data_IF_449325202245
#
_entry.id   IF_449325202245
#
_cell.length_a   1.000
_cell.length_b   1.000
_cell.length_c   1.000
_cell.angle_alpha   90.00
_cell.angle_beta   90.00
_cell.angle_gamma   90.00
#
_symmetry.space_group_name_H-M   'P 1'
#
loop_
_entity.id
_entity.type
_entity.pdbx_description
1 polymer ?
#
# COMPACT_ATOMS: atom_id res chain seq x y z
N UNK A 1 4.50 -30.02 29.52
CA UNK A 1 5.21 -28.70 28.68
C UNK A 1 4.43 -28.54 27.54
N UNK A 2 3.78 -27.23 27.64
CA UNK A 2 3.17 -27.34 25.96
C UNK A 2 4.31 -26.97 25.20
N UNK A 3 3.81 -27.24 23.54
CA UNK A 3 4.45 -27.29 22.43
C UNK A 3 4.84 -25.65 22.16
N UNK A 4 5.44 -24.87 22.50
CA UNK A 4 5.96 -23.53 21.91
C UNK A 4 6.28 -23.68 20.22
N UNK A 5 4.56 -23.05 19.67
CA UNK A 5 4.63 -22.79 17.83
C UNK A 5 6.27 -21.90 17.60
N UNK A 6 6.87 -21.96 16.56
CA UNK A 6 8.00 -21.74 16.16
C UNK A 6 7.25 -20.79 14.73
N UNK A 7 7.21 -19.78 15.19
CA UNK A 7 6.83 -18.93 13.43
C UNK A 7 7.47 -17.83 13.57
N UNK A 8 8.08 -17.87 12.13
CA UNK A 8 8.92 -16.89 10.97
C UNK A 8 7.78 -15.94 10.08
N UNK A 9 8.52 -14.40 10.59
CA UNK A 9 7.67 -13.06 10.03
C UNK A 9 8.57 -12.78 8.86
N UNK A 10 7.50 -12.96 7.80
CA UNK A 10 8.88 -12.16 6.44
C UNK A 10 8.38 -10.93 6.36
N UNK A 11 8.63 -10.06 6.85
CA UNK A 11 8.49 -8.56 6.64
C UNK A 11 9.43 -7.42 6.58
N UNK A 12 8.86 -6.70 5.45
CA UNK A 12 10.02 -5.10 5.95
C UNK A 12 9.81 -4.50 6.92
N UNK A 13 10.23 -4.54 7.71
CA UNK A 13 10.14 -3.39 8.99
C UNK A 13 11.11 -2.18 8.70
N UNK A 14 11.46 -1.77 8.17
CA UNK A 14 11.83 -0.24 7.11
C UNK A 14 10.94 0.44 6.35
N UNK A 15 8.99 -0.92 6.31
CA UNK A 15 8.03 -0.17 5.36
C UNK A 15 7.08 -0.17 6.68
N UNK A 16 6.39 1.30 6.71
CA UNK A 16 5.37 1.47 7.67
C UNK A 16 3.90 0.09 7.99
N UNK A 17 4.01 -0.01 6.81
CA UNK A 17 2.64 -1.29 6.68
C UNK A 17 3.03 -2.71 7.68
N UNK A 18 4.59 -3.25 7.16
CA UNK A 18 5.03 -4.46 7.53
C UNK A 18 5.24 -3.96 9.15
N UNK A 19 5.72 -2.82 9.97
CA UNK A 19 5.72 -2.79 11.31
C UNK A 19 4.41 -2.90 11.77
N UNK A 20 3.23 -2.12 11.11
CA UNK A 20 2.01 -2.35 11.83
C UNK A 20 1.47 -3.45 11.90
N UNK A 21 1.50 -4.60 10.85
CA UNK A 21 1.51 -5.80 10.96
C UNK A 21 2.12 -6.88 11.75
N UNK A 22 3.37 -6.37 12.00
CA UNK A 22 4.27 -7.13 12.89
C UNK A 22 3.90 -6.43 14.03
N UNK A 23 3.11 -5.53 14.53
CA UNK A 23 2.81 -4.79 15.67
C UNK A 23 1.40 -5.86 15.96
N UNK A 24 0.71 -5.58 15.13
CA UNK A 24 -1.00 -6.21 15.27
C UNK A 24 -0.70 -7.39 16.18
N UNK A 25 -0.10 -8.47 14.75
CA UNK A 25 1.36 -9.95 15.73
C UNK A 25 1.15 -9.57 17.44
N UNK A 26 1.90 -8.85 17.28
CA UNK A 26 2.28 -8.81 19.07
C UNK A 26 0.96 -8.09 19.79
N UNK A 27 1.05 -7.64 19.73
CA UNK A 27 -0.80 -7.00 20.29
C UNK A 27 -1.71 -8.90 20.72
N UNK A 28 -2.28 -9.37 19.08
CA UNK A 28 -2.60 -10.75 19.67
C UNK A 28 -2.15 -10.97 20.73
N UNK A 29 -0.73 -11.79 20.21
CA UNK A 29 0.45 -12.62 21.20
C UNK A 29 -0.05 -12.48 22.76
N UNK A 30 -0.32 -10.94 23.02
CA UNK A 30 0.19 -10.94 24.34
C UNK A 30 -1.76 -10.86 24.87
N UNK A 31 -2.71 -10.22 23.97
CA UNK A 31 -4.30 -10.57 24.55
C UNK A 31 -4.53 -11.91 24.61
N UNK A 32 -3.79 -13.00 23.70
CA UNK A 32 -4.33 -14.01 23.60
C UNK A 32 -3.51 -15.36 24.88
N UNK A 33 -2.23 -14.73 25.00
CA UNK A 33 -1.47 -15.40 25.80
C UNK A 33 -0.90 -16.40 24.97
N UNK A 34 -1.00 -16.25 23.86
CA UNK A 34 -0.24 -17.51 23.20
C UNK A 34 1.15 -17.58 23.24
N UNK A 35 1.64 -19.51 22.95
CA UNK A 35 3.14 -19.46 23.33
C UNK A 35 3.84 -19.99 21.75
N UNK A 36 4.13 -18.54 21.50
CA UNK A 36 4.40 -18.76 19.96
C UNK A 36 5.70 -18.29 20.25
N UNK A 37 6.65 -18.84 19.57
CA UNK A 37 8.65 -18.28 19.53
C UNK A 37 8.11 -17.78 18.02
N UNK A 38 8.60 -16.32 18.06
CA UNK A 38 8.62 -15.55 16.97
C UNK A 38 9.55 -15.26 16.38
N UNK A 39 10.50 -15.52 15.01
CA UNK A 39 11.26 -15.41 14.39
C UNK A 39 11.70 -13.96 13.28
N UNK A 40 11.62 -13.03 13.62
CA UNK A 40 11.78 -12.27 12.96
C UNK A 40 13.28 -12.02 11.74
N UNK A 41 13.34 -12.59 10.17
CA UNK A 41 14.21 -12.45 9.49
C UNK A 41 14.55 -11.07 8.93
N UNK A 42 15.45 -10.57 9.40
CA UNK A 42 15.65 -8.57 8.63
C UNK A 42 16.50 -9.02 7.64
N UNK A 43 16.80 -9.92 6.85
CA UNK A 43 17.41 -9.41 5.70
C UNK A 43 16.64 -10.28 4.72
N UNK A 44 15.60 -11.25 4.81
CA UNK A 44 14.81 -12.79 3.91
C UNK A 44 14.92 -12.30 2.55
N UNK A 45 14.75 -11.07 1.88
CA UNK A 45 14.73 -10.40 0.24
C UNK A 45 16.43 -10.74 -0.12
N UNK A 46 16.99 -10.82 0.96
CA UNK A 46 18.54 -11.10 0.30
C UNK A 46 19.27 -12.83 0.37
N UNK A 47 18.05 -13.62 1.16
CA UNK A 47 18.53 -15.09 1.67
C UNK A 47 17.10 -15.91 1.19
N UNK A 48 16.89 -15.61 0.89
CA UNK A 48 15.49 -16.58 0.21
C UNK A 48 15.52 -18.10 0.44
N UNK A 49 16.60 -18.51 0.69
CA UNK A 49 17.22 -19.60 0.97
C UNK A 49 16.58 -19.93 2.11
N UNK A 50 16.90 -19.14 2.99
CA UNK A 50 17.01 -19.15 4.49
C UNK A 50 15.30 -19.69 4.48
N UNK A 51 14.66 -19.01 3.81
CA UNK A 51 12.88 -19.31 3.88
C UNK A 51 12.96 -20.76 3.84
N UNK A 52 13.52 -20.91 2.89
CA UNK A 52 13.31 -22.98 2.43
C UNK A 52 13.82 -23.95 3.42
N UNK A 53 14.88 -23.15 4.17
CA UNK A 53 15.48 -23.71 5.32
C UNK A 53 14.70 -23.75 6.19
N UNK A 54 13.83 -23.30 6.44
CA UNK A 54 12.79 -23.08 7.80
C UNK A 54 12.11 -24.10 8.13
N UNK A 55 12.73 -24.92 9.54
CA UNK A 55 12.23 -26.09 9.92
C UNK A 55 11.10 -25.81 11.38
N UNK A 56 10.51 -24.17 11.62
CA UNK A 56 9.67 -24.28 11.81
C UNK A 56 8.35 -24.39 11.91
N UNK A 57 7.18 -23.76 12.32
CA UNK A 57 5.53 -24.60 12.72
C UNK A 57 4.93 -23.76 11.61
N UNK A 58 5.51 -22.71 11.48
CA UNK A 58 4.38 -21.46 10.44
C UNK A 58 4.85 -20.32 9.88
N UNK A 59 4.83 -20.02 8.86
CA UNK A 59 4.81 -18.50 8.30
C UNK A 59 4.07 -17.62 8.16
N UNK A 60 4.26 -16.12 8.67
CA UNK A 60 3.76 -15.03 7.99
C UNK A 60 4.31 -14.05 7.02
N UNK A 61 3.40 -13.74 5.96
CA UNK A 61 4.82 -12.86 5.32
C UNK A 61 3.78 -11.85 4.56
N UNK A 62 4.64 -11.22 3.85
CA UNK A 62 4.51 -10.28 2.61
C UNK A 62 4.23 -10.68 1.24
N UNK A 63 3.34 -10.97 0.85
CA UNK A 63 2.87 -11.41 -0.46
C UNK A 63 2.90 -10.37 -1.30
N UNK A 64 3.18 -9.22 -1.34
CA UNK A 64 2.96 -8.22 -2.38
C UNK A 64 4.65 -8.20 -2.83
N UNK A 65 5.41 -8.61 -2.02
CA UNK A 65 6.77 -9.39 -2.45
C UNK A 65 6.42 -10.44 -3.52
N UNK A 66 6.53 -10.65 -5.08
CA UNK A 66 6.13 -11.73 -5.68
C UNK A 66 7.36 -13.11 -5.51
N UNK A 67 8.42 -12.67 -5.25
CA UNK A 67 9.20 -13.97 -4.98
C UNK A 67 9.00 -14.83 -3.69
N UNK A 68 8.42 -14.00 -2.90
CA UNK A 68 7.98 -14.72 -1.34
C UNK A 68 6.61 -15.37 -1.65
N UNK A 69 5.76 -14.66 -2.22
CA UNK A 69 4.37 -15.39 -2.40
C UNK A 69 4.64 -16.79 -3.60
N UNK A 70 5.68 -16.24 -5.10
CA UNK A 70 5.86 -17.50 -5.33
C UNK A 70 6.49 -18.83 -4.61
N UNK A 71 7.25 -18.34 -3.73
CA UNK A 71 8.11 -19.93 -3.10
C UNK A 71 7.25 -20.11 -2.21
N UNK A 72 6.29 -19.46 -1.43
CA UNK A 72 5.70 -19.98 -0.09
C UNK A 72 4.26 -20.33 -0.90
N UNK A 73 3.73 -20.59 -1.79
CA UNK A 73 2.41 -20.80 -2.37
C UNK A 73 2.10 -22.37 -2.65
N UNK A 74 3.36 -22.84 -2.85
CA UNK A 74 3.12 -24.69 -2.62
C UNK A 74 4.37 -24.86 -1.10
N UNK A 75 4.54 -24.20 -0.03
CA UNK A 75 5.23 -24.67 0.91
C UNK A 75 4.71 -25.66 1.62
N UNK A 76 4.90 -26.86 2.28
CA UNK A 76 4.68 -27.83 3.50
C UNK A 76 4.25 -27.57 4.99
N UNK A 77 5.03 -26.06 5.09
CA UNK A 77 4.99 -25.49 6.17
C UNK A 77 3.30 -24.68 6.46
N UNK A 78 2.63 -24.90 7.34
CA UNK A 78 1.43 -23.75 7.22
C UNK A 78 1.91 -22.07 6.99
N UNK A 79 1.30 -21.43 6.06
CA UNK A 79 1.50 -20.21 5.44
C UNK A 79 0.74 -18.90 6.17
N UNK A 80 0.50 -18.24 6.21
CA UNK A 80 -0.84 -17.10 5.96
C UNK A 80 0.05 -16.43 5.07
N UNK A 81 -0.08 -15.73 3.96
CA UNK A 81 -0.25 -14.63 2.97
C UNK A 81 -1.00 -13.28 3.25
N UNK A 82 -0.23 -12.19 3.37
CA UNK A 82 -0.81 -10.83 3.95
C UNK A 82 -0.27 -9.93 2.90
N UNK A 83 -0.96 -8.81 2.37
CA UNK A 83 -0.80 -8.21 1.54
C UNK A 83 -2.23 -7.64 0.66
N UNK A 84 -2.08 -6.69 -0.54
CA UNK A 84 -3.16 -6.12 -1.14
C UNK A 84 -4.04 -7.62 -2.08
N UNK A 85 -5.24 -6.73 -2.12
CA UNK A 85 -6.16 -7.58 -2.62
C UNK A 85 -5.90 -7.89 -3.82
N UNK A 86 -6.36 -8.79 -4.64
CA UNK A 86 -5.97 -9.78 -5.90
C UNK A 86 -7.54 -9.23 -6.68
N UNK A 87 -7.38 -9.26 -8.18
CA UNK A 87 -8.70 -8.96 -9.18
C UNK A 87 -9.86 -9.48 -8.88
N UNK A 88 -9.47 -11.31 -8.91
CA UNK A 88 -10.80 -11.55 -8.99
C UNK A 88 -9.80 -13.10 -7.70
N UNK A 89 -11.02 -13.58 -7.42
CA UNK A 89 -11.01 -14.55 -5.92
C UNK A 89 -10.11 -16.00 -6.62
N UNK A 90 -10.15 -16.47 -8.08
CA UNK A 90 -9.18 -16.93 -8.84
C UNK A 90 -7.72 -16.89 -8.27
N UNK A 91 -7.55 -15.21 -8.61
CA UNK A 91 -5.68 -15.04 -8.37
C UNK A 91 -5.39 -15.59 -7.00
N UNK A 92 -6.24 -15.50 -5.83
CA UNK A 92 -5.62 -15.33 -4.57
C UNK A 92 -4.72 -16.80 -4.81
N UNK A 93 -3.67 -16.38 -3.75
CA UNK A 93 -2.54 -17.81 -3.68
C UNK A 93 -3.62 -19.23 -2.68
N UNK A 94 -3.10 -20.32 -2.74
CA UNK A 94 -4.06 -21.68 -2.15
C UNK A 94 -3.10 -21.36 -0.92
N UNK A 95 -3.10 -20.53 -0.22
CA UNK A 95 -2.98 -20.53 1.54
C UNK A 95 -4.01 -19.50 1.91
N UNK A 96 -3.99 -19.40 3.25
CA UNK A 96 -4.98 -18.49 3.96
C UNK A 96 -4.66 -16.88 3.88
N UNK A 97 -4.98 -15.99 3.61
CA UNK A 97 -4.79 -14.43 2.92
C UNK A 97 -5.01 -13.48 3.45
N UNK A 98 -4.62 -12.40 4.34
CA UNK A 98 -5.39 -11.22 4.92
C UNK A 98 -4.99 -10.43 3.89
N UNK A 99 -6.10 -9.91 3.38
CA UNK A 99 -5.99 -8.24 2.15
C UNK A 99 -6.31 -7.14 2.94
N UNK A 100 -5.94 -6.20 2.35
CA UNK A 100 -6.43 -5.08 2.59
C UNK A 100 -7.36 -4.82 1.45
N UNK A 101 -8.33 -4.30 2.25
CA UNK A 101 -9.32 -3.57 1.04
C UNK A 101 -9.32 -1.97 0.70
N UNK A 102 -8.34 -1.97 -0.72
CA UNK A 102 -8.27 -0.84 -1.17
C UNK A 102 -9.38 -0.23 -1.90
N UNK A 103 -10.64 -1.14 -2.16
CA UNK A 103 -11.97 -0.63 -2.56
C UNK A 103 -12.22 0.61 -1.60
N UNK A 104 -12.07 -0.11 -0.10
CA UNK A 104 -13.12 0.85 0.79
C UNK A 104 -12.18 1.57 1.16
N UNK A 105 -10.39 1.90 1.28
CA UNK A 105 -10.11 3.24 1.62
C UNK A 105 -10.02 3.82 0.52
N UNK A 106 -9.90 3.92 -0.53
CA UNK A 106 -10.42 4.61 -1.82
C UNK A 106 -11.28 5.21 -1.60
N UNK A 107 -12.75 4.51 -1.41
CA UNK A 107 -14.04 5.19 -1.57
C UNK A 107 -14.12 6.04 -0.05
N UNK A 108 -13.59 5.74 1.08
CA UNK A 108 -13.65 6.58 2.32
C UNK A 108 -12.81 8.22 1.84
N UNK A 109 -11.61 8.09 1.12
CA UNK A 109 -10.89 9.04 0.91
C UNK A 109 -12.00 10.01 0.04
N UNK A 110 -12.49 8.96 -1.08
CA UNK A 110 -13.62 10.25 -2.41
C UNK A 110 -14.47 10.68 -1.19
N UNK A 111 -15.06 9.98 -0.96
CA UNK A 111 -16.63 10.42 -0.15
C UNK A 111 -16.13 12.00 0.88
N UNK A 112 -14.72 11.26 1.46
CA UNK A 112 -14.30 12.62 2.61
C UNK A 112 -14.36 14.37 1.18
N UNK A 113 -13.64 14.11 0.70
CA UNK A 113 -13.57 15.25 -0.46
C UNK A 113 -14.73 15.28 -1.01
N UNK A 114 -15.68 14.53 -1.24
CA UNK A 114 -16.76 14.70 -1.86
C UNK A 114 -17.58 15.75 -1.16
N UNK A 115 -17.71 15.24 -0.02
CA UNK A 115 -18.65 15.82 1.37
C UNK A 115 -17.66 17.22 1.84
N UNK A 116 -16.99 17.45 1.24
CA UNK A 116 -16.55 18.82 1.31
C UNK A 116 -16.69 19.70 -0.09
N UNK A 117 -17.59 19.26 -0.61
CA UNK A 117 -18.47 19.95 -1.91
C UNK A 117 -17.52 20.17 -3.42
N UNK A 118 -16.64 19.08 -3.37
CA UNK A 118 -15.73 19.20 -4.38
C UNK A 118 -16.03 18.97 -5.67
N UNK A 119 -16.08 18.98 -6.76
CA UNK A 119 -16.98 18.24 -7.51
C UNK A 119 -15.41 18.03 -8.83
N UNK A 120 -14.64 18.09 -8.59
CA UNK A 120 -13.05 17.45 -9.47
C UNK A 120 -12.20 16.78 -8.66
N UNK A 121 -11.76 15.61 -9.31
CA UNK A 121 -11.26 14.45 -7.90
C UNK A 121 -9.91 13.98 -9.07
N UNK A 122 -9.07 14.19 -8.41
CA UNK A 122 -7.64 13.54 -8.99
C UNK A 122 -6.88 12.35 -8.13
N UNK A 123 -6.10 11.59 -8.66
CA UNK A 123 -5.76 10.45 -8.42
C UNK A 123 -4.11 10.56 -8.49
N UNK A 124 -3.40 10.78 -7.26
CA UNK A 124 -1.44 10.87 -7.38
C UNK A 124 -0.80 9.43 -7.33
N UNK A 125 -0.64 8.75 -7.92
CA UNK A 125 -0.31 7.35 -7.84
C UNK A 125 1.28 7.31 -7.77
N UNK A 126 1.30 5.85 -8.22
CA UNK A 126 3.18 6.04 -8.60
C UNK A 126 3.33 4.57 -9.88
N UNK A 127 4.20 4.40 -10.58
CA UNK A 127 4.45 3.66 -11.66
C UNK A 127 4.04 2.14 -11.32
N UNK A 128 3.64 1.28 -12.02
CA UNK A 128 2.76 0.40 -12.20
C UNK A 128 4.51 -1.12 -11.94
N UNK A 129 4.04 -1.60 -10.97
CA UNK A 129 5.04 -3.09 -10.46
C UNK A 129 4.58 -3.83 -10.14
N UNK A 130 4.81 -5.32 -10.31
CA UNK A 130 4.65 -6.64 -9.66
C UNK A 130 4.39 -6.39 -8.28
N UNK A 131 5.65 -5.81 -7.66
CA UNK A 131 5.13 -5.14 -5.74
C UNK A 131 4.69 -4.56 -5.29
N UNK A 132 3.51 -3.85 -5.97
CA UNK A 132 2.78 -2.89 -6.13
C UNK A 132 1.46 -3.30 -6.09
N UNK A 133 0.69 -4.03 -6.26
CA UNK A 133 -0.60 -4.39 -6.83
C UNK A 133 -1.29 -3.50 -5.96
N UNK A 134 -1.37 -3.44 -4.57
CA UNK A 134 -1.83 -2.53 -4.03
C UNK A 134 -2.16 -0.84 -4.57
N UNK A 135 -1.38 -0.53 -5.24
CA UNK A 135 -1.32 0.84 -5.70
C UNK A 135 -2.16 0.60 -7.51
N UNK A 136 -1.84 -0.38 -7.89
CA UNK A 136 -3.10 -0.14 -9.18
C UNK A 136 -4.62 -0.82 -8.83
N UNK A 137 -4.56 -1.29 -7.75
CA UNK A 137 -5.83 -1.35 -6.84
C UNK A 137 -6.31 -0.44 -6.71
N UNK A 138 -5.41 0.55 -5.43
CA UNK A 138 -6.35 2.06 -5.62
C UNK A 138 -6.36 2.78 -6.94
N UNK A 139 -5.56 2.72 -7.71
CA UNK A 139 -5.56 3.92 -8.82
C UNK A 139 -7.10 3.35 -9.51
N UNK A 140 -7.13 1.46 -9.99
CA UNK A 140 -8.41 1.06 -9.75
C UNK A 140 -10.05 1.05 -9.29
N UNK A 141 -9.26 1.52 -8.20
CA UNK A 141 -11.33 2.09 -6.93
C UNK A 141 -11.08 3.15 -7.69
N UNK A 142 -10.30 3.97 -7.41
CA UNK A 142 -10.88 5.65 -7.58
C UNK A 142 -11.25 5.53 -9.01
N UNK A 143 -10.93 5.09 -10.15
CA UNK A 143 -11.30 5.22 -11.36
C UNK A 143 -12.60 4.91 -11.55
N UNK A 144 -13.10 3.60 -11.06
CA UNK A 144 -14.50 3.15 -11.07
C UNK A 144 -15.27 4.04 -10.00
N UNK A 145 -15.18 4.37 -8.76
CA UNK A 145 -15.59 5.06 -8.33
C UNK A 145 -16.27 6.39 -8.96
N UNK A 146 -15.07 7.51 -9.11
CA UNK A 146 -15.47 8.59 -9.89
C UNK A 146 -16.33 8.50 -11.29
N UNK A 147 -15.71 7.01 -12.04
CA UNK A 147 -16.62 7.02 -12.92
C UNK A 147 -18.48 6.91 -12.42
N UNK A 148 -18.52 5.97 -11.56
CA UNK A 148 -19.71 5.27 -11.18
C UNK A 148 -20.42 6.83 -10.79
N UNK A 149 -19.66 7.38 -9.73
CA UNK A 149 -20.45 8.76 -9.39
C UNK A 149 -20.44 10.22 -10.29
N UNK A 150 -20.51 9.61 -11.63
CA UNK A 150 -20.48 10.52 -12.81
C UNK A 150 -19.58 11.45 -12.96
N UNK A 151 -18.19 11.75 -12.55
CA UNK A 151 -17.34 12.70 -12.68
C UNK A 151 -16.01 12.31 -13.43
N UNK A 152 -15.23 13.15 -13.86
CA UNK A 152 -14.12 12.83 -14.99
C UNK A 152 -12.76 12.38 -13.91
N UNK A 153 -12.41 11.44 -14.38
CA UNK A 153 -10.96 10.92 -13.41
C UNK A 153 -9.72 11.97 -14.12
N UNK A 154 -8.91 12.43 -13.46
CA UNK A 154 -7.48 12.54 -13.90
C UNK A 154 -6.65 11.69 -13.00
N UNK A 155 -5.38 11.17 -13.49
CA UNK A 155 -4.75 10.13 -13.24
C UNK A 155 -2.89 10.87 -13.43
N UNK A 156 -2.05 10.82 -12.23
CA UNK A 156 -0.41 11.02 -12.65
C UNK A 156 0.13 10.03 -11.82
N UNK A 157 0.63 9.35 -12.16
CA UNK A 157 1.43 8.07 -11.35
C UNK A 157 2.96 8.64 -11.27
N UNK A 158 3.75 9.87 -12.02
CA UNK A 158 5.00 10.17 -12.13
C UNK A 158 5.67 9.03 -12.08
N UNK A 159 7.09 9.19 -11.92
CA UNK A 159 8.37 8.49 -11.39
C UNK A 159 8.49 7.59 -10.66
N UNK A 160 9.45 7.06 -10.30
CA UNK A 160 10.11 6.34 -9.17
C UNK A 160 10.74 7.46 -8.36
N UNK A 161 10.86 7.74 -7.28
CA UNK A 161 11.58 9.08 -6.39
C UNK A 161 12.84 8.14 -6.41
N UNK A 162 13.47 9.21 -6.78
CA UNK A 162 15.22 9.26 -6.72
C UNK A 162 15.91 10.80 -6.35
N UNK A 163 16.74 11.09 -5.79
CA UNK A 163 17.41 11.86 -5.84
C UNK A 163 17.77 12.90 -6.86
N UNK A 164 18.12 11.41 -8.10
CA UNK A 164 19.37 11.87 -9.62
C UNK A 164 17.97 12.86 -10.26
N UNK A 165 16.74 12.41 -9.98
CA UNK A 165 15.55 12.87 -10.85
C UNK A 165 14.51 13.86 -10.44
N UNK A 166 14.57 13.95 -8.96
CA UNK A 166 13.82 15.25 -8.60
C UNK A 166 13.48 16.15 -8.61
N UNK A 167 14.50 17.03 -8.71
CA UNK A 167 13.59 18.43 -9.98
C UNK A 167 12.73 18.14 -10.66
N UNK A 168 13.15 17.18 -11.64
CA UNK A 168 12.52 16.83 -13.32
C UNK A 168 10.90 16.36 -12.26
N UNK A 169 10.61 15.43 -11.55
CA UNK A 169 9.89 14.85 -11.05
C UNK A 169 8.74 15.62 -10.41
N UNK A 170 9.45 16.88 -9.83
CA UNK A 170 8.53 17.77 -9.25
C UNK A 170 8.20 18.74 -10.28
N UNK A 171 8.77 19.64 -11.61
CA UNK A 171 8.22 19.96 -12.37
C UNK A 171 7.68 19.47 -13.18
N UNK A 172 7.57 17.94 -13.39
CA UNK A 172 6.34 16.93 -13.88
C UNK A 172 4.99 17.19 -13.23
N UNK A 173 5.10 17.00 -12.01
CA UNK A 173 3.77 17.42 -10.87
C UNK A 173 3.41 18.87 -11.04
N UNK A 174 4.37 19.50 -11.10
CA UNK A 174 3.71 20.74 -10.99
C UNK A 174 2.45 21.29 -12.24
N UNK A 175 3.30 20.71 -13.72
CA UNK A 175 2.78 21.18 -14.82
C UNK A 175 1.61 20.27 -14.78
N UNK A 176 1.24 19.25 -14.12
CA UNK A 176 0.01 18.38 -13.49
C UNK A 176 -0.83 19.68 -13.01
N UNK A 177 -0.69 19.54 -12.05
CA UNK A 177 -1.51 20.66 -11.16
C UNK A 177 -1.86 21.46 -11.87
N UNK A 178 -0.80 22.45 -12.29
CA UNK A 178 -1.28 23.39 -13.29
C UNK A 178 -2.82 23.38 -14.37
N UNK A 179 -3.09 21.95 -14.73
CA UNK A 179 -3.29 21.87 -15.66
C UNK A 179 -5.25 21.08 -14.98
N UNK A 180 -5.51 21.24 -13.80
CA UNK A 180 -6.17 20.61 -13.21
C UNK A 180 -7.66 21.65 -12.89
N UNK A 181 -8.78 21.53 -13.31
CA UNK A 181 -9.36 21.85 -12.48
C UNK A 181 -9.50 22.78 -11.62
N UNK A 182 -9.60 23.96 -10.56
CA UNK A 182 -9.89 24.16 -9.58
C UNK A 182 -11.56 25.08 -8.86
N UNK A 183 -11.65 24.61 -7.32
CA UNK A 183 -10.89 23.47 -6.53
C UNK A 183 -11.18 22.23 -6.97
N UNK A 184 -9.77 21.09 -6.57
CA UNK A 184 -10.13 19.56 -6.78
C UNK A 184 -9.73 18.91 -5.43
N UNK A 185 -9.79 17.70 -6.00
CA UNK A 185 -9.81 17.10 -4.09
C UNK A 185 -8.51 15.62 -4.94
N UNK A 186 -8.05 15.61 -4.41
CA UNK A 186 -6.31 14.57 -4.71
C UNK A 186 -6.37 13.72 -3.66
N UNK A 187 -6.38 12.13 -4.21
CA UNK A 187 -6.16 11.37 -3.49
C UNK A 187 -4.67 10.67 -3.82
N UNK A 188 -3.73 10.94 -3.10
CA UNK A 188 -2.55 10.33 -3.03
C UNK A 188 -2.72 8.75 -2.45
N UNK A 189 -1.36 8.12 -3.20
CA UNK A 189 -1.64 6.63 -2.55
C UNK A 189 -1.14 6.21 -2.14
N UNK A 190 0.48 6.97 -1.53
CA UNK A 190 1.09 7.09 -0.26
C UNK A 190 1.44 8.32 0.45
N UNK A 191 2.07 8.12 1.46
CA UNK A 191 2.38 9.61 2.26
C UNK A 191 3.46 10.11 1.71
N UNK A 192 4.22 9.73 1.05
CA UNK A 192 5.64 10.12 0.58
C UNK A 192 5.11 11.12 -0.80
N UNK A 193 3.58 10.40 -1.48
CA UNK A 193 3.11 11.35 -2.55
C UNK A 193 2.36 12.65 -2.17
N UNK A 194 1.45 12.41 -1.08
CA UNK A 194 1.08 13.44 -0.48
C UNK A 194 1.67 14.55 0.02
N UNK A 195 3.28 14.25 0.47
CA UNK A 195 4.23 14.92 1.10
C UNK A 195 4.68 15.78 -0.38
N UNK A 196 4.85 15.04 -0.92
CA UNK A 196 5.48 15.84 -2.43
C UNK A 196 4.30 16.96 -2.95
N UNK A 197 3.16 16.38 -3.21
CA UNK A 197 2.28 17.38 -3.76
C UNK A 197 1.73 18.29 -2.82
N UNK A 198 2.09 18.28 -1.85
CA UNK A 198 2.13 19.79 -0.62
C UNK A 198 3.22 20.45 -1.25
N UNK A 199 4.70 20.04 -1.10
CA UNK A 199 5.35 20.98 -1.02
C UNK A 199 5.39 21.73 -2.98
N UNK A 200 4.95 20.87 -4.19
CA UNK A 200 4.85 21.58 -5.09
C UNK A 200 3.68 22.75 -5.16
N UNK A 201 2.33 22.16 -3.90
CA UNK A 201 1.44 23.90 -4.01
C UNK A 201 2.07 25.09 -3.33
N UNK A 202 3.06 24.60 -2.57
CA UNK A 202 3.74 25.50 -1.62
C UNK A 202 4.52 26.13 -2.68
N UNK A 203 5.32 25.93 -3.48
CA UNK A 203 6.45 26.41 -4.48
C UNK A 203 5.20 26.73 -5.62
N UNK A 204 4.39 26.70 -5.96
CA UNK A 204 3.75 26.92 -6.81
C UNK A 204 2.39 28.25 -6.22
N UNK A 205 2.41 28.24 -4.57
CA UNK A 205 1.33 29.33 -4.08
C UNK A 205 -0.15 29.08 -4.45
N UNK A 206 -0.26 27.76 -4.49
CA UNK A 206 -1.52 26.95 -4.69
C UNK A 206 -1.80 26.82 -2.76
N UNK A 207 -3.22 27.13 -2.77
CA UNK A 207 -3.67 27.33 -1.45
C UNK A 207 -4.20 25.94 -1.09
N UNK A 208 -3.99 25.47 0.25
CA UNK A 208 -4.89 24.16 0.23
C UNK A 208 -5.02 24.25 1.51
N UNK A 209 -6.52 24.21 1.76
CA UNK A 209 -7.50 23.21 1.05
C UNK A 209 -8.00 23.46 -0.13
N UNK A 210 -7.54 24.83 0.00
CA UNK A 210 -9.12 25.89 -1.09
C UNK A 210 -8.76 25.64 -2.12
N UNK A 211 -8.27 25.36 -2.95
CA UNK A 211 -7.62 25.32 -4.41
C UNK A 211 -7.24 23.67 -4.63
N UNK A 212 -6.59 22.91 -3.82
CA UNK A 212 -6.19 21.51 -4.04
C UNK A 212 -6.84 20.94 -2.70
N UNK A 213 -7.25 20.37 -2.22
CA UNK A 213 -7.55 19.48 -1.14
C UNK A 213 -7.07 18.13 -1.30
N UNK A 214 -6.05 17.61 -0.57
CA UNK A 214 -5.24 16.20 -0.65
C UNK A 214 -6.13 15.48 0.57
N UNK A 215 -6.43 14.28 0.50
CA UNK A 215 -6.66 13.29 0.94
C UNK A 215 -5.60 11.70 0.86
N UNK A 216 -5.14 11.70 1.74
CA UNK A 216 -4.11 10.28 1.57
C UNK A 216 -4.65 9.26 2.99
N UNK A 217 -4.61 7.80 2.90
CA UNK A 217 -4.52 7.20 3.96
C UNK A 217 -3.29 6.63 4.57
N UNK A 218 -3.33 6.85 6.13
CA UNK A 218 -1.95 6.67 6.97
C UNK A 218 -1.69 5.03 6.51
N UNK A 219 -0.47 4.75 5.90
CA UNK A 219 -0.19 3.73 5.95
C UNK A 219 1.03 3.40 7.08
#
# INVERSE_FOLDING_TARGET
>A
MDRKYRINLLFNANKVYDRQVIEGIGEYLQATQCDWDIFLEEDFTTHLENVQAWQGDGIIADFDNPEIERLLSNSNIPVVGVGGSYQSENDYPNVPYVATDNQALVEMAFQHLKGKGLQNFAFYGIPDAPCRRWASEREKAFKNIVAREGYASAVFRGNETSSGSWQYDMNRLADWLQRLPTPTGIIAVTDSRARHLLQVCSHLNIMVPDKVACNWHRQ
#
